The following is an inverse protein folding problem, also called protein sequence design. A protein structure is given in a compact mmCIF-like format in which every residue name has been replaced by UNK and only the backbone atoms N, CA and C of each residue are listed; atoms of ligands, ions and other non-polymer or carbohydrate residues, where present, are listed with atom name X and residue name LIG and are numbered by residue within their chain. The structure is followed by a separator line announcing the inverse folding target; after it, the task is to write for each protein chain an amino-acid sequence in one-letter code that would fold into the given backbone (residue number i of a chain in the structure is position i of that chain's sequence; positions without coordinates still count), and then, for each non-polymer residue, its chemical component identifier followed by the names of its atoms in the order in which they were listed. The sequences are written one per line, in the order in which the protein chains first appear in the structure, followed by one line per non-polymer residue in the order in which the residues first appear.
data_IF_285612848323
#
_entry.id   IF_285612848323
#
_cell.length_a   1.000
_cell.length_b   1.000
_cell.length_c   1.000
_cell.angle_alpha   90.00
_cell.angle_beta   90.00
_cell.angle_gamma   90.00
#
_symmetry.space_group_name_H-M   'P 1'
#
loop_
_entity.id
_entity.type
_entity.pdbx_description
1 polymer ?
#
# COMPACT_ATOMS: atom_id res chain seq x y z
N UNK A 1 -37.47 -18.95 23.26
CA UNK A 1 -37.32 -18.15 21.81
C UNK A 1 -37.56 -16.96 22.15
N UNK A 2 -36.58 -15.91 22.59
CA UNK A 2 -36.97 -14.60 23.16
C UNK A 2 -35.99 -13.97 22.32
N UNK A 3 -36.94 -12.97 21.97
CA UNK A 3 -37.07 -11.73 20.66
C UNK A 3 -36.03 -10.47 21.02
N UNK A 4 -35.34 -10.27 20.30
CA UNK A 4 -34.29 -9.11 20.57
C UNK A 4 -34.97 -8.37 19.85
N UNK A 5 -35.13 -6.80 20.46
CA UNK A 5 -35.45 -5.82 20.55
C UNK A 5 -34.45 -5.30 19.91
N UNK A 6 -33.98 -5.02 18.85
CA UNK A 6 -33.51 -3.95 17.85
C UNK A 6 -33.97 -2.57 18.26
N UNK A 7 -32.95 -1.68 19.06
CA UNK A 7 -33.71 -0.42 19.38
C UNK A 7 -33.28 0.75 18.23
N UNK A 8 -33.79 1.00 17.43
CA UNK A 8 -33.56 1.87 16.50
C UNK A 8 -32.72 3.23 17.20
N UNK A 9 -31.49 3.31 16.58
CA UNK A 9 -31.23 4.83 16.37
C UNK A 9 -31.49 6.15 16.29
N UNK A 10 -32.20 7.07 17.20
CA UNK A 10 -33.00 8.03 16.45
C UNK A 10 -32.28 8.63 15.93
N UNK A 11 -32.23 9.33 14.69
CA UNK A 11 -31.12 10.46 14.36
C UNK A 11 -30.74 11.03 15.21
N UNK A 12 -29.37 11.43 15.64
CA UNK A 12 -28.98 12.50 15.81
C UNK A 12 -29.30 14.28 15.82
N UNK A 13 -30.60 14.59 16.36
CA UNK A 13 -30.51 15.68 15.85
C UNK A 13 -29.94 17.09 16.63
N UNK A 14 -28.68 17.21 16.47
CA UNK A 14 -27.45 18.20 16.77
C UNK A 14 -27.68 19.06 15.86
N UNK A 15 -28.47 20.77 16.93
CA UNK A 15 -28.14 21.81 15.55
C UNK A 15 -27.18 22.33 14.99
N UNK A 16 -27.69 23.01 14.11
CA UNK A 16 -26.27 23.34 12.88
C UNK A 16 -25.12 23.77 14.02
N UNK A 17 -24.24 24.00 13.34
CA UNK A 17 -22.79 25.22 14.34
C UNK A 17 -22.81 26.35 14.34
N UNK A 18 -22.86 27.45 15.11
CA UNK A 18 -23.17 28.51 15.10
C UNK A 18 -21.80 29.52 15.19
N UNK A 19 -21.68 30.68 14.19
CA UNK A 19 -20.81 31.75 14.43
C UNK A 19 -20.32 31.74 15.34
N UNK A 20 -18.94 31.93 16.31
CA UNK A 20 -18.58 33.08 17.41
C UNK A 20 -18.96 34.51 16.72
N UNK A 21 -19.55 35.69 17.58
CA UNK A 21 -19.84 36.43 17.21
C UNK A 21 -18.25 37.27 16.85
N UNK A 22 -17.50 37.07 18.28
CA UNK A 22 -15.84 37.73 18.56
C UNK A 22 -15.10 37.07 17.72
N UNK A 23 -14.26 35.48 17.23
CA UNK A 23 -13.94 35.16 16.84
C UNK A 23 -14.44 34.55 15.28
N UNK A 24 -14.64 34.99 14.91
CA UNK A 24 -15.36 34.62 13.29
C UNK A 24 -14.99 35.42 12.41
N UNK A 25 -13.27 35.53 11.91
CA UNK A 25 -13.32 36.99 10.73
C UNK A 25 -13.76 36.23 9.31
N UNK A 26 -14.01 37.38 8.42
CA UNK A 26 -14.38 36.69 6.97
C UNK A 26 -12.64 36.88 6.55
N UNK A 27 -11.89 37.53 6.73
CA UNK A 27 -9.61 37.05 6.31
C UNK A 27 -10.14 35.70 7.03
N UNK A 28 -10.16 35.25 8.14
CA UNK A 28 -9.13 33.93 8.48
C UNK A 28 -9.17 32.82 7.73
N UNK A 29 -8.19 32.09 7.71
CA UNK A 29 -7.89 30.87 7.14
C UNK A 29 -7.68 29.91 7.86
N UNK A 30 -7.94 29.74 9.13
CA UNK A 30 -8.37 28.05 9.91
C UNK A 30 -9.68 28.55 10.55
N UNK A 31 -10.58 27.15 10.38
CA UNK A 31 -11.98 27.39 11.34
C UNK A 31 -11.56 26.24 12.17
N UNK A 32 -11.95 26.44 13.57
CA UNK A 32 -12.10 25.45 14.34
C UNK A 32 -12.96 25.19 15.31
N UNK A 33 -13.88 24.28 15.23
CA UNK A 33 -14.61 24.00 15.67
C UNK A 33 -15.01 23.52 17.14
N UNK A 34 -15.35 23.97 18.25
CA UNK A 34 -15.51 23.84 19.55
C UNK A 34 -16.55 23.48 19.99
N UNK A 35 -17.53 22.28 20.64
CA UNK A 35 -18.54 22.06 20.46
C UNK A 35 -19.57 22.39 19.28
N UNK A 36 -20.92 23.54 19.09
CA UNK A 36 -21.47 23.90 18.60
C UNK A 36 -21.32 24.76 18.20
N UNK A 37 -19.91 25.73 18.58
CA UNK A 37 -19.27 26.91 18.17
C UNK A 37 -18.75 26.78 17.12
N UNK A 38 -18.19 28.05 16.07
CA UNK A 38 -17.47 27.98 15.04
C UNK A 38 -16.83 29.11 15.26
N UNK A 39 -14.85 29.03 15.11
CA UNK A 39 -14.22 29.83 15.14
C UNK A 39 -13.35 30.03 13.69
N UNK A 40 -13.46 31.14 13.07
CA UNK A 40 -12.69 31.58 12.27
C UNK A 40 -11.53 32.75 12.23
N UNK A 41 -10.56 32.12 12.36
CA UNK A 41 -9.03 32.89 12.78
C UNK A 41 -7.84 32.43 11.93
N UNK A 42 -6.97 33.58 12.40
CA UNK A 42 -5.96 33.55 11.31
C UNK A 42 -5.11 32.68 12.13
N UNK A 43 -4.18 31.42 10.96
CA UNK A 43 -3.77 30.28 11.21
C UNK A 43 -2.06 30.76 11.88
N UNK A 44 -1.44 31.57 11.48
CA UNK A 44 -0.10 32.44 12.04
C UNK A 44 -0.64 32.39 13.77
N UNK A 45 -1.80 33.11 13.90
CA UNK A 45 -2.17 33.53 15.83
C UNK A 45 -2.05 32.29 16.36
N UNK A 46 -2.27 31.24 16.00
CA UNK A 46 -2.68 29.70 16.67
C UNK A 46 -0.97 28.98 16.41
N UNK A 47 -0.02 29.01 15.50
CA UNK A 47 1.07 28.51 15.41
C UNK A 47 1.80 29.56 16.27
N UNK A 48 2.03 30.98 16.43
CA UNK A 48 2.55 31.43 17.11
C UNK A 48 2.44 31.48 18.81
N UNK A 49 1.30 31.76 18.95
CA UNK A 49 0.99 31.69 20.37
C UNK A 49 0.86 30.24 20.90
N UNK A 50 0.89 28.76 20.45
CA UNK A 50 0.66 27.80 20.79
C UNK A 50 1.42 26.90 19.94
N UNK A 51 2.37 25.58 20.90
CA UNK A 51 3.26 25.01 20.26
C UNK A 51 2.40 23.73 19.44
N UNK A 52 1.47 23.54 20.36
CA UNK A 52 0.55 22.15 19.91
C UNK A 52 -0.21 22.42 18.76
N UNK A 53 -0.42 23.75 18.54
CA UNK A 53 -1.30 23.81 17.17
C UNK A 53 -0.23 24.26 15.98
N UNK A 54 1.15 24.83 16.56
CA UNK A 54 2.06 24.50 15.42
C UNK A 54 2.75 22.98 14.94
N UNK A 55 2.96 22.09 16.26
CA UNK A 55 2.95 21.08 15.73
C UNK A 55 1.52 19.85 14.66
N UNK A 56 0.33 20.45 15.23
CA UNK A 56 -1.01 20.20 14.27
C UNK A 56 -0.81 20.79 12.91
N UNK A 57 0.02 21.67 12.68
CA UNK A 57 -0.37 22.36 11.29
C UNK A 57 0.97 22.19 10.40
N UNK A 58 1.88 21.47 11.24
CA UNK A 58 3.35 20.85 10.76
C UNK A 58 3.15 19.34 10.15
N UNK A 59 1.94 18.74 10.84
CA UNK A 59 1.63 17.34 10.42
C UNK A 59 0.99 17.83 8.83
N UNK A 60 1.14 16.76 8.14
CA UNK A 60 1.20 16.50 6.30
C UNK A 60 -0.69 16.43 6.15
N UNK A 61 -1.02 17.89 5.91
CA UNK A 61 -2.99 17.83 6.00
C UNK A 61 -3.55 17.67 5.12
N UNK A 62 -2.75 17.48 3.84
CA UNK A 62 -3.29 16.99 2.77
C UNK A 62 -4.45 15.34 2.92
N UNK A 63 -5.48 15.12 2.91
CA UNK A 63 -6.48 14.33 3.20
C UNK A 63 -5.66 12.76 2.60
N UNK A 64 -5.52 13.17 1.44
CA UNK A 64 -4.48 12.26 0.70
C UNK A 64 -2.85 11.83 1.08
N UNK A 65 -2.58 12.82 1.41
CA UNK A 65 -1.18 12.29 2.25
C UNK A 65 -1.25 11.85 3.50
N UNK A 66 -2.26 12.25 4.67
CA UNK A 66 -2.71 11.74 5.76
C UNK A 66 -2.87 9.88 5.93
N UNK A 67 -3.87 9.72 4.73
CA UNK A 67 -4.58 8.20 4.21
C UNK A 67 -3.39 7.41 3.83
N UNK A 68 -2.24 8.10 2.83
CA UNK A 68 -0.82 7.41 2.47
C UNK A 68 -0.50 7.18 3.92
N UNK A 69 0.44 7.86 4.44
CA UNK A 69 0.87 7.64 6.05
C UNK A 69 0.57 6.90 6.91
N UNK A 70 -1.29 6.76 7.05
CA UNK A 70 -2.03 5.67 8.36
C UNK A 70 -1.99 4.40 7.40
N UNK A 71 -2.15 4.79 6.37
CA UNK A 71 -1.94 3.06 5.55
C UNK A 71 -0.81 2.39 5.50
N UNK A 72 0.14 3.38 5.08
CA UNK A 72 1.64 2.58 5.57
C UNK A 72 2.01 2.00 6.67
N UNK A 73 1.87 3.21 7.99
CA UNK A 73 2.17 2.91 9.35
C UNK A 73 1.55 1.51 9.71
N UNK A 74 0.22 1.32 9.46
CA UNK A 74 -0.65 -0.05 9.66
C UNK A 74 -0.08 -1.33 9.06
N UNK A 75 0.31 -1.07 8.48
CA UNK A 75 0.44 -2.09 7.09
C UNK A 75 2.11 -2.69 7.58
N UNK A 76 3.02 -1.45 8.63
CA UNK A 76 4.18 -2.02 8.64
C UNK A 76 3.80 -2.11 10.52
N UNK A 77 2.86 -1.96 11.29
CA UNK A 77 2.90 -2.65 12.12
C UNK A 77 2.43 -4.13 12.25
N UNK A 78 1.10 -4.03 11.07
CA UNK A 78 1.04 -5.76 10.94
C UNK A 78 1.85 -6.87 10.51
N UNK A 79 2.63 -6.11 9.48
CA UNK A 79 4.16 -7.13 8.75
C UNK A 79 4.87 -7.27 9.94
N UNK A 80 5.41 -6.56 10.87
CA UNK A 80 6.39 -6.49 12.24
C UNK A 80 5.10 -7.69 13.03
N UNK A 81 4.16 -7.68 13.29
CA UNK A 81 3.25 -8.64 14.14
C UNK A 81 3.33 -10.06 13.72
N UNK A 82 2.85 -10.22 12.41
CA UNK A 82 2.82 -11.23 11.66
C UNK A 82 4.23 -11.88 11.69
N UNK A 83 5.66 -11.05 10.76
CA UNK A 83 6.84 -11.67 11.10
C UNK A 83 7.67 -11.86 12.41
N UNK A 84 7.03 -11.31 13.14
CA UNK A 84 7.80 -11.27 14.72
C UNK A 84 6.97 -12.88 15.18
N UNK A 85 5.69 -13.94 14.58
CA UNK A 85 5.78 -14.63 14.62
C UNK A 85 6.11 -16.04 14.13
N UNK A 86 7.41 -15.89 13.04
CA UNK A 86 7.59 -16.51 12.34
C UNK A 86 9.39 -16.83 12.19
N UNK A 87 9.90 -15.65 13.74
CA UNK A 87 11.41 -16.10 13.67
C UNK A 87 11.63 -15.79 15.15
N UNK A 88 11.72 -16.86 16.19
CA UNK A 88 12.97 -16.82 17.12
C UNK A 88 13.74 -15.61 17.38
N UNK A 89 13.88 -15.02 17.75
CA UNK A 89 15.32 -13.87 18.04
C UNK A 89 15.66 -13.69 16.62
N UNK A 90 15.10 -12.48 16.50
CA UNK A 90 15.97 -10.84 16.41
C UNK A 90 14.91 -9.70 16.51
N UNK A 91 15.20 -9.09 17.18
CA UNK A 91 14.02 -7.96 17.54
C UNK A 91 15.10 -6.96 16.79
N UNK A 92 14.94 -6.43 15.55
CA UNK A 92 15.67 -5.77 14.33
C UNK A 92 15.02 -4.38 15.47
N UNK A 93 16.42 -3.44 15.59
CA UNK A 93 16.47 -2.47 16.53
C UNK A 93 16.19 -1.24 15.55
N UNK A 94 14.89 -1.30 14.97
CA UNK A 94 13.96 -0.06 14.58
C UNK A 94 14.31 1.06 15.56
N UNK A 95 15.03 1.71 15.21
CA UNK A 95 15.94 3.18 16.27
C UNK A 95 14.12 4.45 15.56
N UNK A 96 13.75 4.63 16.64
CA UNK A 96 12.61 5.65 16.31
C UNK A 96 11.62 5.44 16.46
N UNK A 97 10.92 4.40 16.37
CA UNK A 97 9.57 3.89 16.15
C UNK A 97 9.01 3.44 17.39
N UNK A 98 9.89 3.75 18.53
CA UNK A 98 8.76 2.51 20.06
C UNK A 98 7.72 3.18 20.26
N UNK A 99 7.60 4.38 20.40
CA UNK A 99 6.07 5.39 20.69
C UNK A 99 4.75 4.91 19.76
N UNK A 100 4.85 4.00 18.98
CA UNK A 100 3.76 3.92 18.51
C UNK A 100 3.62 2.14 18.16
N UNK A 101 4.61 0.97 18.60
CA UNK A 101 4.28 -0.34 19.29
C UNK A 101 3.33 -0.44 20.17
N UNK A 102 3.12 0.23 21.62
CA UNK A 102 2.08 0.07 22.19
C UNK A 102 0.66 -0.08 21.82
N UNK A 103 0.28 -0.38 20.52
CA UNK A 103 -1.00 -0.23 20.79
C UNK A 103 -1.96 -1.18 21.24
N UNK A 104 -2.31 -0.74 22.32
CA UNK A 104 -3.33 -1.59 22.79
C UNK A 104 -4.42 -1.72 22.25
N UNK A 105 -4.59 -3.37 22.02
CA UNK A 105 -5.40 -3.64 20.73
C UNK A 105 -7.14 -3.02 21.74
N UNK A 106 -7.21 -3.39 22.80
CA UNK A 106 -8.59 -2.76 24.12
C UNK A 106 -9.19 -1.62 23.81
N UNK A 107 -7.96 -0.55 23.12
CA UNK A 107 -8.46 0.64 22.51
C UNK A 107 -9.11 0.76 21.12
N UNK A 108 -9.15 0.06 20.29
CA UNK A 108 -9.38 -0.27 18.74
C UNK A 108 -10.86 0.04 19.09
N UNK A 109 -11.71 0.66 18.80
CA UNK A 109 -13.69 0.63 18.42
C UNK A 109 -13.55 -0.68 17.56
N UNK A 110 -14.80 -1.36 17.55
CA UNK A 110 -14.90 -2.21 16.63
C UNK A 110 -14.98 -1.97 14.98
N UNK A 111 -15.37 -0.60 15.03
CA UNK A 111 -15.36 -0.06 13.72
C UNK A 111 -14.09 0.10 13.15
N UNK A 112 -12.72 0.15 14.15
CA UNK A 112 -11.23 0.10 13.67
C UNK A 112 -11.39 -1.44 13.53
N UNK A 113 -10.81 -2.17 14.05
CA UNK A 113 -11.05 -3.82 14.08
C UNK A 113 -11.71 -4.24 12.89
N UNK A 114 -13.03 -4.21 12.45
CA UNK A 114 -13.51 -4.18 11.38
C UNK A 114 -12.37 -3.98 10.03
N UNK A 115 -11.99 -2.49 10.18
CA UNK A 115 -11.27 -2.33 9.02
C UNK A 115 -9.79 -2.72 9.17
N UNK A 116 -9.13 -3.09 10.26
CA UNK A 116 -7.77 -3.67 10.36
C UNK A 116 -8.10 -5.17 9.52
N UNK A 117 -9.05 -5.92 9.90
CA UNK A 117 -9.48 -7.18 9.74
C UNK A 117 -9.76 -7.20 7.69
N UNK A 118 -10.09 -5.77 7.18
CA UNK A 118 -10.77 -5.83 5.90
C UNK A 118 -9.62 -5.42 4.99
N UNK A 119 -8.72 -4.33 5.56
CA UNK A 119 -7.31 -4.15 5.15
C UNK A 119 -6.40 -5.22 5.26
N UNK A 120 -5.70 -6.43 6.31
CA UNK A 120 -5.48 -7.72 6.02
C UNK A 120 -6.16 -7.95 4.93
N UNK A 121 -7.28 -8.57 5.16
CA UNK A 121 -7.76 -9.65 4.01
C UNK A 121 -7.85 -9.08 2.53
N UNK A 122 -7.54 -7.71 2.31
CA UNK A 122 -7.40 -7.25 1.24
C UNK A 122 -6.23 -7.66 0.47
N UNK A 123 -5.09 -7.05 1.40
CA UNK A 123 -3.57 -7.26 1.29
C UNK A 123 -2.99 -8.46 1.15
N UNK A 124 -4.44 -9.66 1.99
CA UNK A 124 -3.89 -10.98 1.62
C UNK A 124 -4.60 -11.56 -0.06
N UNK A 125 -5.48 -11.07 0.14
CA UNK A 125 -5.85 -11.46 -1.70
C UNK A 125 -5.22 -10.93 -2.98
N UNK A 126 -4.77 -9.45 -2.93
CA UNK A 126 -3.75 -8.90 -3.45
C UNK A 126 -2.62 -9.98 -3.84
N UNK A 127 -1.65 -10.26 -2.32
CA UNK A 127 -0.52 -11.31 -2.33
C UNK A 127 -1.02 -12.30 -3.59
N UNK A 128 -2.26 -12.77 -2.58
CA UNK A 128 -2.29 -14.38 -3.61
C UNK A 128 -2.73 -14.21 -5.13
N UNK A 129 -3.29 -13.16 -5.40
CA UNK A 129 -3.62 -12.94 -6.46
C UNK A 129 -1.93 -13.03 -7.86
N UNK A 130 -0.96 -11.60 -6.96
CA UNK A 130 0.37 -11.84 -7.83
C UNK A 130 0.90 -12.91 -7.66
N UNK A 131 0.38 -13.89 -7.03
CA UNK A 131 1.32 -14.96 -6.72
C UNK A 131 0.71 -16.21 -7.71
N UNK A 132 -0.89 -16.55 -8.10
CA UNK A 132 -1.45 -17.20 -8.43
C UNK A 132 -1.53 -17.25 -9.86
N UNK A 133 -1.34 -15.81 -10.07
CA UNK A 133 -1.14 -15.40 -11.68
C UNK A 133 -0.53 -14.32 -12.22
N UNK A 134 0.10 -14.71 -13.62
CA UNK A 134 1.19 -13.79 -13.90
C UNK A 134 0.59 -12.24 -14.20
N UNK A 135 0.96 -11.34 -13.42
CA UNK A 135 0.04 -10.05 -14.16
C UNK A 135 0.41 -9.36 -15.73
N UNK A 136 -0.64 -9.77 -16.50
CA UNK A 136 -0.63 -9.28 -17.51
C UNK A 136 0.45 -7.81 -18.58
N UNK A 137 0.83 -8.37 -18.98
CA UNK A 137 2.11 -6.80 -19.38
C UNK A 137 0.82 -6.19 -20.18
N UNK A 138 1.42 -4.94 -20.31
CA UNK A 138 0.36 -3.95 -20.95
C UNK A 138 0.76 -3.89 -22.68
N UNK A 139 -0.32 -3.96 -23.48
CA UNK A 139 -0.27 -3.62 -25.04
C UNK A 139 0.63 -2.72 -25.28
N UNK A 140 1.35 -2.90 -26.17
CA UNK A 140 2.83 -2.23 -26.82
C UNK A 140 2.32 -2.04 -28.11
N UNK A 141 1.63 -1.38 -28.88
CA UNK A 141 1.45 -1.27 -30.36
C UNK A 141 2.84 -0.73 -31.50
N UNK A 142 3.66 -0.40 -30.43
CA UNK A 142 5.05 0.30 -30.86
C UNK A 142 5.51 -1.03 -31.33
N UNK A 143 5.88 -2.17 -30.57
CA UNK A 143 6.36 -3.10 -30.46
C UNK A 143 6.01 -4.62 -31.56
N UNK A 144 6.59 -4.68 -32.23
CA UNK A 144 6.42 -5.60 -33.40
C UNK A 144 5.81 -7.31 -32.97
N UNK A 145 7.38 -7.60 -31.90
CA UNK A 145 7.18 -8.85 -31.17
C UNK A 145 6.60 -8.73 -29.60
N UNK A 146 5.73 -7.97 -29.75
CA UNK A 146 5.07 -7.76 -28.38
C UNK A 146 4.35 -8.86 -28.31
N UNK A 147 3.14 -9.52 -28.57
CA UNK A 147 2.87 -10.74 -28.75
C UNK A 147 3.25 -12.15 -28.66
N UNK A 148 4.09 -12.44 -29.36
CA UNK A 148 5.00 -13.47 -29.78
C UNK A 148 6.62 -13.48 -28.48
N UNK A 149 7.00 -12.29 -28.35
CA UNK A 149 8.00 -12.39 -27.82
C UNK A 149 7.65 -11.90 -26.32
N UNK A 150 7.39 -10.89 -26.23
CA UNK A 150 7.24 -10.01 -24.83
C UNK A 150 6.66 -10.85 -23.70
N UNK A 151 5.29 -10.99 -23.98
CA UNK A 151 4.13 -11.60 -23.18
C UNK A 151 4.66 -12.75 -22.39
N UNK A 152 5.16 -13.78 -23.99
CA UNK A 152 5.71 -15.21 -23.08
C UNK A 152 6.87 -14.88 -22.33
N UNK A 153 8.05 -14.47 -22.94
CA UNK A 153 9.06 -14.04 -22.01
C UNK A 153 8.97 -13.12 -20.42
N UNK A 154 8.03 -12.27 -20.51
CA UNK A 154 7.66 -11.57 -18.89
C UNK A 154 7.11 -13.28 -18.70
N UNK A 155 5.88 -13.82 -19.50
CA UNK A 155 5.20 -14.93 -18.41
C UNK A 155 6.13 -15.83 -17.43
N UNK A 156 7.32 -16.38 -18.45
CA UNK A 156 8.21 -16.94 -18.01
C UNK A 156 8.85 -16.77 -16.75
N UNK A 157 9.78 -15.41 -17.15
CA UNK A 157 10.10 -14.37 -16.27
C UNK A 157 9.58 -14.48 -14.57
N UNK A 158 8.57 -13.85 -14.82
CA UNK A 158 8.02 -13.68 -13.75
C UNK A 158 7.93 -15.20 -12.53
N UNK A 159 7.28 -16.12 -13.61
CA UNK A 159 6.59 -17.33 -12.71
C UNK A 159 8.58 -18.02 -12.24
N UNK A 160 9.18 -17.62 -12.95
CA UNK A 160 10.87 -18.07 -12.69
C UNK A 160 11.41 -17.63 -11.35
N UNK A 161 11.15 -15.86 -11.62
CA UNK A 161 11.32 -15.03 -10.36
C UNK A 161 10.64 -15.79 -9.21
N UNK A 162 9.71 -15.26 -9.09
CA UNK A 162 8.48 -15.00 -8.48
C UNK A 162 8.78 -16.48 -7.36
N UNK A 163 8.99 -18.25 -8.04
CA UNK A 163 9.15 -19.09 -7.87
C UNK A 163 10.34 -19.27 -6.68
N UNK A 164 11.48 -18.39 -7.43
CA UNK A 164 12.93 -18.56 -6.86
C UNK A 164 13.09 -17.62 -5.33
N UNK A 165 12.14 -16.52 -5.35
CA UNK A 165 12.30 -15.69 -3.87
C UNK A 165 11.50 -16.32 -2.86
N UNK A 166 12.46 -15.98 -1.78
CA UNK A 166 12.13 -16.96 -0.30
C UNK A 166 10.77 -16.81 0.08
N UNK A 167 10.14 -17.63 0.47
CA UNK A 167 9.26 -18.40 0.82
C UNK A 167 8.10 -16.33 1.95
N UNK A 168 9.25 -16.17 2.52
CA UNK A 168 9.02 -14.89 3.70
C UNK A 168 8.70 -13.75 2.40
N UNK A 169 8.73 -13.50 1.56
CA UNK A 169 8.40 -12.87 0.13
C UNK A 169 7.29 -13.02 -0.52
N UNK A 170 6.47 -14.02 0.00
CA UNK A 170 5.46 -14.42 -0.69
C UNK A 170 4.12 -13.98 -0.11
N UNK A 171 4.18 -13.64 1.51
CA UNK A 171 3.52 -13.09 2.29
C UNK A 171 3.22 -11.48 2.39
N UNK A 172 4.02 -11.62 1.82
CA UNK A 172 4.29 -9.46 1.28
C UNK A 172 4.18 -9.26 0.18
N UNK A 173 2.99 -8.56 -0.36
CA UNK A 173 2.83 -8.15 -1.84
C UNK A 173 3.99 -6.43 -2.07
N UNK A 174 4.08 -6.06 -1.32
CA UNK A 174 4.97 -4.53 -1.48
C UNK A 174 6.83 -5.42 -1.72
N UNK A 175 6.90 -6.33 -0.88
CA UNK A 175 8.11 -6.82 -0.48
C UNK A 175 8.26 -7.88 -2.26
N UNK A 176 7.36 -8.51 -2.54
CA UNK A 176 7.31 -9.02 -3.65
C UNK A 176 7.56 -7.71 -4.49
N UNK A 177 6.65 -7.12 -4.82
CA UNK A 177 6.97 -6.17 -5.98
C UNK A 177 8.54 -5.42 -6.11
N UNK A 178 8.42 -5.16 -4.65
CA UNK A 178 10.07 -4.81 -4.80
C UNK A 178 11.40 -5.47 -5.14
N UNK A 179 11.10 -6.59 -4.93
CA UNK A 179 12.09 -7.86 -5.17
C UNK A 179 11.99 -8.06 -6.78
N UNK A 180 10.76 -8.12 -7.56
CA UNK A 180 10.84 -8.28 -8.96
C UNK A 180 11.07 -6.81 -9.39
N UNK A 181 11.21 -5.50 -9.47
CA UNK A 181 11.78 -4.22 -9.54
C UNK A 181 13.10 -4.12 -9.33
N UNK A 182 13.91 -4.83 -8.41
CA UNK A 182 15.03 -4.88 -8.17
C UNK A 182 15.42 -6.20 -9.27
N UNK A 183 14.94 -7.30 -9.36
CA UNK A 183 15.44 -8.05 -10.07
C UNK A 183 15.60 -7.43 -11.87
N UNK A 184 14.37 -6.48 -12.17
CA UNK A 184 14.04 -5.78 -13.37
C UNK A 184 14.68 -4.83 -13.56
N UNK A 185 15.32 -4.15 -13.31
CA UNK A 185 16.79 -3.15 -12.72
C UNK A 185 18.17 -3.69 -13.00
N UNK A 186 18.14 -4.92 -12.13
CA UNK A 186 19.60 -5.19 -12.23
C UNK A 186 19.68 -5.59 -13.47
N UNK A 187 21.44 -5.43 -14.35
CA UNK A 187 21.71 -6.12 -15.42
C UNK A 187 21.62 -7.32 -15.33
N UNK A 188 21.20 -7.91 -14.61
CA UNK A 188 21.08 -9.64 -14.62
C UNK A 188 19.94 -9.74 -15.81
N UNK A 189 20.52 -9.53 -16.99
CA UNK A 189 19.18 -10.01 -18.37
C UNK A 189 18.14 -10.59 -17.97
N UNK A 190 17.28 -10.15 -18.36
CA UNK A 190 15.53 -11.52 -17.75
C UNK A 190 15.61 -12.10 -18.10
N UNK A 191 16.21 -13.37 -18.01
CA UNK A 191 16.65 -14.51 -18.35
C UNK A 191 16.97 -15.04 -19.96
N UNK A 192 17.71 -15.44 -20.09
CA UNK A 192 18.25 -16.50 -21.07
C UNK A 192 17.02 -17.15 -21.18
N UNK A 193 16.23 -17.58 -22.51
CA UNK A 193 14.76 -17.94 -23.19
C UNK A 193 15.37 -19.28 -23.21
N UNK A 194 15.88 -20.72 -22.36
CA UNK A 194 15.78 -22.09 -22.88
C UNK A 194 14.83 -22.19 -23.84
N UNK A 195 15.81 -22.04 -25.12
CA UNK A 195 15.54 -22.82 -26.47
C UNK A 195 15.27 -24.23 -25.98
N UNK A 196 14.69 -25.22 -25.29
CA UNK A 196 14.13 -26.50 -25.01
C UNK A 196 13.65 -26.58 -27.01
N UNK A 197 14.79 -26.96 -28.27
CA UNK A 197 14.45 -27.63 -29.29
C UNK A 197 14.67 -29.09 -28.76
N UNK A 198 13.64 -29.57 -29.39
CA UNK A 198 13.59 -31.41 -29.34
C UNK A 198 14.82 -31.35 -30.37
N UNK A 199 16.14 -31.40 -29.95
CA UNK A 199 16.94 -32.08 -30.97
C UNK A 199 17.05 -33.59 -30.87
N UNK A 200 17.22 -34.36 -31.82
CA UNK A 200 16.96 -36.18 -31.94
C UNK A 200 18.93 -36.36 -32.00
N UNK A 201 19.84 -35.66 -31.70
CA UNK A 201 21.10 -35.49 -31.79
C UNK A 201 22.34 -34.79 -30.91
N UNK A 202 21.90 -35.21 -29.10
CA UNK A 202 22.72 -35.73 -28.14
C UNK A 202 24.24 -34.51 -28.03
N UNK A 203 23.72 -33.30 -28.66
CA UNK A 203 24.93 -31.67 -28.15
C UNK A 203 23.99 -30.91 -27.97
N UNK A 204 23.81 -30.51 -26.58
CA UNK A 204 22.86 -29.48 -26.16
C UNK A 204 24.29 -28.37 -26.14
N UNK A 205 24.32 -27.43 -27.19
CA UNK A 205 25.55 -26.38 -26.96
C UNK A 205 24.34 -25.29 -26.15
N UNK A 206 24.28 -25.27 -24.79
CA UNK A 206 23.63 -24.05 -24.00
C UNK A 206 24.36 -22.68 -24.74
N UNK A 207 23.26 -22.42 -25.49
CA UNK A 207 23.83 -21.06 -26.12
C UNK A 207 22.77 -20.45 -25.62
N UNK A 208 23.48 -19.58 -24.34
CA UNK A 208 22.80 -18.08 -23.73
C UNK A 208 23.08 -17.27 -24.61
N UNK A 209 22.40 -16.99 -25.50
CA UNK A 209 21.84 -15.88 -26.25
C UNK A 209 21.21 -14.54 -25.34
N UNK A 210 21.97 -13.81 -24.89
CA UNK A 210 21.49 -12.50 -24.19
C UNK A 210 20.66 -11.75 -25.35
N UNK A 211 19.64 -11.96 -25.19
CA UNK A 211 18.43 -11.26 -26.10
C UNK A 211 17.67 -10.48 -24.62
N UNK A 212 17.67 -9.05 -25.02
CA UNK A 212 17.30 -8.12 -24.34
C UNK A 212 15.66 -8.52 -24.43
N UNK A 213 14.78 -7.76 -23.58
CA UNK A 213 13.10 -8.11 -23.69
C UNK A 213 12.73 -6.86 -24.24
N UNK A 214 12.44 -6.99 -25.80
CA UNK A 214 12.37 -5.54 -26.44
C UNK A 214 11.85 -4.30 -25.48
N UNK A 215 10.76 -5.09 -24.96
CA UNK A 215 9.00 -4.12 -23.76
C UNK A 215 9.97 -3.82 -22.26
N UNK A 216 11.42 -4.16 -21.79
CA UNK A 216 11.90 -3.81 -20.84
C UNK A 216 11.02 -2.33 -20.11
N UNK A 217 10.76 -1.65 -20.91
CA UNK A 217 10.48 0.03 -20.56
C UNK A 217 9.06 -0.74 -19.75
N UNK A 218 8.00 -1.58 -20.62
CA UNK A 218 6.83 -2.41 -20.16
C UNK A 218 6.69 -3.00 -18.93
N UNK A 219 7.75 -3.64 -18.87
CA UNK A 219 7.91 -4.42 -17.89
C UNK A 219 7.98 -3.60 -16.20
N UNK A 220 8.71 -2.56 -16.65
CA UNK A 220 8.99 -1.59 -15.31
C UNK A 220 7.63 -0.37 -15.20
N UNK A 221 7.45 -0.01 -16.62
CA UNK A 221 5.44 0.08 -16.30
C UNK A 221 4.65 -0.30 -15.27
N UNK A 222 4.93 -1.38 -16.21
CA UNK A 222 3.59 -2.51 -15.05
C UNK A 222 3.74 -2.77 -13.57
N UNK A 223 5.55 -3.02 -12.99
CA UNK A 223 5.72 -3.37 -11.99
C UNK A 223 5.66 -1.69 -10.93
N UNK A 224 5.86 -0.85 -11.40
CA UNK A 224 5.30 0.50 -11.33
C UNK A 224 3.59 0.90 -10.81
N UNK A 225 2.79 0.01 -11.62
CA UNK A 225 1.48 -0.21 -11.76
C UNK A 225 0.76 -0.84 -10.60
N UNK A 226 1.30 -2.40 -10.33
CA UNK A 226 1.83 -2.77 -9.12
C UNK A 226 2.13 -1.78 -7.74
N UNK A 227 2.90 -1.33 -7.89
CA UNK A 227 3.13 -0.76 -6.75
C UNK A 227 2.12 0.21 -6.41
N UNK A 228 1.39 1.45 -7.32
CA UNK A 228 0.44 2.21 -7.58
C UNK A 228 -0.79 1.29 -6.99
N UNK A 229 -0.76 0.20 -7.39
CA UNK A 229 -2.01 -0.76 -7.16
C UNK A 229 -2.13 -1.19 -5.30
N UNK A 230 -0.87 -1.13 -5.25
CA UNK A 230 -1.07 -1.80 -3.82
C UNK A 230 -1.02 -0.49 -2.39
N UNK A 231 -0.33 0.49 -3.19
CA UNK A 231 -0.03 1.98 -2.41
C UNK A 231 -1.66 2.37 -2.42
N UNK A 232 -2.10 2.51 -3.30
CA UNK A 232 -3.93 2.48 -3.25
C UNK A 232 -4.68 2.12 -2.71
N UNK A 233 -4.75 0.28 -2.39
CA UNK A 233 -5.55 -0.52 -1.74
C UNK A 233 -5.37 -0.56 -0.13
N UNK A 234 -3.71 0.06 0.01
CA UNK A 234 -3.12 0.52 1.36
C UNK A 234 -4.07 1.22 1.50
N UNK A 235 -3.77 2.27 1.15
CA UNK A 235 -4.80 3.63 0.98
C UNK A 235 -6.32 3.53 1.56
N UNK A 236 -7.12 2.95 0.28
CA UNK A 236 -8.30 2.65 0.32
C UNK A 236 -8.86 1.52 1.82
N UNK A 237 -8.27 0.58 2.03
CA UNK A 237 -8.59 -0.48 3.13
C UNK A 237 -8.56 0.43 4.40
N UNK A 238 -7.48 0.76 4.76
CA UNK A 238 -6.55 1.43 6.12
C UNK A 238 -7.58 2.77 6.41
N UNK A 239 -8.47 3.35 5.64
CA UNK A 239 -9.28 4.02 5.86
C UNK A 239 -8.73 5.52 6.48
N UNK A 240 -10.06 6.32 5.29
CA UNK A 240 -10.44 7.45 5.33
C UNK A 240 -11.91 7.90 3.99
N UNK A 241 -13.20 8.20 4.80
CA UNK A 241 -14.39 8.35 3.55
C UNK A 241 -14.03 9.29 2.85
N UNK A 242 -14.44 8.90 1.63
CA UNK A 242 -14.44 10.02 0.56
C UNK A 242 -15.58 11.09 1.41
N UNK A 243 -15.03 12.10 1.69
CA UNK A 243 -16.43 13.16 1.64
C UNK A 243 -16.71 13.72 0.80
#
# INVERSE_FOLDING_TARGET
MSSVKCHSAAPDITPPPTRDTDYYFEKGDCIIRAENCLFKIHRFLLERDSPIFQDLFSLPQSAGTLRQFHGKAYYMYIKNVVMLHSSSESLIELGNFAAFVNLDTSVLNELRCHRLCQGFWSLAQLSMKLLAAVPRLNDNTSCTDHSSICIPTWNTWWKAESTGLPVQTHYDPRVLIESMQNLANSDRELISVFRSGYDYDGLVETFEAEMPIPCKARILDQLEEMTRIFDDTVADHFMLPHD
#
